data_IF_262419687151
#
_entry.id   IF_262419687151
#
_cell.length_a   1.000
_cell.length_b   1.000
_cell.length_c   1.000
_cell.angle_alpha   90.00
_cell.angle_beta   90.00
_cell.angle_gamma   90.00
#
_symmetry.space_group_name_H-M   'P 1'
#
loop_
_entity.id
_entity.type
_entity.pdbx_description
1 polymer ?
#
# COMPACT_ATOMS: atom_id res chain seq x y z
N UNK A 1 13.69 -10.65 3.75
CA UNK A 1 15.04 -10.12 3.86
C UNK A 1 15.93 -10.64 3.08
N UNK A 2 17.13 -9.48 3.16
CA UNK A 2 18.45 -10.12 2.39
C UNK A 2 19.40 -10.89 2.53
N UNK A 3 19.79 -11.82 2.35
CA UNK A 3 20.75 -13.02 3.50
C UNK A 3 21.83 -12.62 2.81
N UNK A 4 22.75 -11.97 3.55
CA UNK A 4 24.67 -12.09 2.60
C UNK A 4 25.40 -12.63 4.22
N UNK A 5 26.14 -13.78 3.65
CA UNK A 5 27.23 -14.33 4.29
C UNK A 5 26.64 -14.82 5.83
N UNK A 6 25.74 -15.31 5.34
CA UNK A 6 24.95 -15.96 7.12
C UNK A 6 24.31 -14.80 7.97
N UNK A 7 24.05 -13.77 7.66
CA UNK A 7 23.16 -12.42 8.18
C UNK A 7 21.98 -12.33 7.39
N UNK A 8 21.03 -11.99 7.83
CA UNK A 8 19.68 -11.58 7.41
C UNK A 8 19.68 -10.37 7.79
N UNK A 9 19.10 -9.29 6.45
CA UNK A 9 18.91 -8.08 6.97
C UNK A 9 17.64 -7.88 6.68
N UNK A 10 16.24 -7.93 7.90
CA UNK A 10 15.42 -7.21 7.25
C UNK A 10 14.65 -5.76 8.09
N UNK A 11 14.00 -5.15 6.85
CA UNK A 11 13.00 -4.07 7.13
C UNK A 11 12.06 -4.28 8.18
N UNK A 12 11.93 -3.68 9.21
CA UNK A 12 10.82 -3.65 9.85
C UNK A 12 9.24 -3.29 9.86
N UNK A 13 8.41 -3.56 9.54
CA UNK A 13 7.21 -3.54 8.96
C UNK A 13 6.60 -2.23 9.44
N UNK A 14 7.12 -1.84 10.11
CA UNK A 14 6.70 0.25 10.71
C UNK A 14 7.58 0.83 9.98
N UNK A 15 8.34 0.19 9.01
CA UNK A 15 9.72 1.20 7.76
C UNK A 15 9.08 0.79 7.07
N UNK A 16 7.66 0.19 6.22
CA UNK A 16 7.67 -0.50 5.20
C UNK A 16 6.01 0.10 4.57
N UNK A 17 6.22 0.93 3.15
CA UNK A 17 5.14 1.59 2.62
C UNK A 17 4.88 0.88 1.20
N UNK A 18 4.42 0.08 0.76
CA UNK A 18 3.82 -0.30 -0.14
C UNK A 18 3.23 0.78 -1.16
N UNK A 19 3.60 1.01 -2.49
CA UNK A 19 3.41 1.67 -3.29
C UNK A 19 2.25 1.20 -4.50
N UNK A 20 1.01 1.49 -4.71
CA UNK A 20 0.10 1.49 -6.24
C UNK A 20 -0.56 2.51 -6.49
N UNK A 21 -0.80 1.91 -7.78
CA UNK A 21 -1.03 2.87 -8.58
C UNK A 21 -2.91 3.30 -7.79
N UNK A 22 -3.01 4.38 -7.84
CA UNK A 22 -4.27 4.50 -7.36
C UNK A 22 -5.73 4.03 -8.26
N UNK A 23 -5.44 4.12 -9.74
CA UNK A 23 -6.35 3.44 -10.65
C UNK A 23 -5.82 3.48 -11.17
N UNK A 24 -6.63 2.15 -12.59
CA UNK A 24 -6.02 1.76 -13.64
C UNK A 24 -5.92 2.86 -14.48
N UNK A 25 -4.77 2.99 -15.35
CA UNK A 25 -4.24 4.18 -16.24
C UNK A 25 -3.45 4.62 -15.50
N UNK A 26 -3.30 4.76 -14.13
CA UNK A 26 -2.22 5.08 -13.36
C UNK A 26 -1.30 4.50 -13.35
N UNK A 27 -0.66 3.20 -14.16
CA UNK A 27 0.63 2.48 -14.48
C UNK A 27 -0.09 1.15 -13.80
N UNK A 28 1.05 0.18 -14.04
CA UNK A 28 0.96 -1.17 -14.05
C UNK A 28 0.94 -1.45 -12.28
N UNK A 29 0.05 -2.71 -12.30
CA UNK A 29 -0.04 -3.29 -10.79
C UNK A 29 -1.16 -2.88 -10.45
N UNK A 30 -2.35 -1.98 -11.04
CA UNK A 30 -3.62 -1.76 -10.08
C UNK A 30 -4.37 -2.96 -9.31
N UNK A 31 -4.43 -2.67 -7.61
CA UNK A 31 -5.43 -3.29 -7.34
C UNK A 31 -6.96 -2.79 -6.81
N UNK A 32 -7.98 -3.50 -7.01
CA UNK A 32 -9.51 -2.89 -6.23
C UNK A 32 -9.34 -2.59 -4.97
N UNK A 33 -9.92 -1.80 -4.61
CA UNK A 33 -10.17 -1.22 -3.09
C UNK A 33 -9.63 -2.54 -2.10
N UNK A 34 -10.95 -3.54 -2.71
CA UNK A 34 -10.96 -4.87 -1.95
C UNK A 34 -10.07 -5.61 -1.95
N UNK A 35 -8.78 -5.42 -3.00
CA UNK A 35 -7.80 -6.56 -2.85
C UNK A 35 -6.66 -6.09 -2.17
N UNK A 36 -6.80 -4.42 -2.21
CA UNK A 36 -5.68 -3.49 -1.03
C UNK A 36 -6.31 -3.81 0.16
N UNK A 37 -7.48 -4.06 0.36
CA UNK A 37 -7.88 -4.41 2.33
C UNK A 37 -7.56 -5.96 2.25
N UNK A 38 -7.69 -6.35 1.51
CA UNK A 38 -7.52 -7.91 1.73
C UNK A 38 -5.94 -8.42 2.04
N UNK A 39 -5.36 -7.65 1.15
CA UNK A 39 -3.82 -7.55 1.29
C UNK A 39 -2.99 -6.61 2.53
N UNK A 40 -3.78 -5.81 2.61
CA UNK A 40 -3.15 -4.90 3.84
C UNK A 40 -3.50 -5.52 5.71
N UNK A 41 -4.74 -6.64 5.57
CA UNK A 41 -5.03 -7.47 6.59
C UNK A 41 -4.07 -8.59 6.78
N UNK A 42 -3.51 -8.89 5.46
CA UNK A 42 -2.43 -10.16 5.75
C UNK A 42 -0.85 -9.77 6.57
N UNK A 43 -0.86 -8.22 6.58
CA UNK A 43 0.31 -7.45 7.49
C UNK A 43 -0.21 -7.17 8.98
N UNK A 44 -1.48 -7.47 9.46
CA UNK A 44 -2.29 -7.13 11.01
C UNK A 44 -1.67 -5.80 11.04
N UNK A 45 -2.06 -5.25 10.36
CA UNK A 45 -1.79 -3.81 10.42
C UNK A 45 -0.51 -3.21 11.15
N UNK A 46 0.71 -4.05 10.76
CA UNK A 46 1.87 -3.96 11.15
C UNK A 46 2.47 -2.49 9.89
N UNK A 47 1.93 -2.63 8.84
CA UNK A 47 2.94 -1.75 7.58
C UNK A 47 2.61 -0.01 8.43
N UNK A 48 3.39 0.49 8.19
CA UNK A 48 3.77 2.23 8.25
C UNK A 48 2.91 2.60 7.54
N UNK A 49 2.07 2.43 6.60
CA UNK A 49 1.20 2.55 5.63
C UNK A 49 1.10 2.27 4.21
N UNK A 50 0.45 3.06 3.27
CA UNK A 50 0.34 2.36 1.81
C UNK A 50 0.75 4.27 1.21
N UNK A 51 1.43 3.98 -0.06
CA UNK A 51 1.84 5.09 -1.20
C UNK A 51 0.85 4.94 -2.09
N UNK A 52 0.36 6.00 -2.89
CA UNK A 52 -0.19 5.85 -4.33
C UNK A 52 0.15 6.28 -5.48
N UNK A 53 0.52 6.36 -6.41
CA UNK A 53 0.40 7.11 -7.55
C UNK A 53 -0.63 7.10 -8.63
N UNK A 54 -1.01 8.28 -8.30
CA UNK A 54 -0.53 9.18 -7.39
C UNK A 54 -2.04 9.91 -7.18
N UNK A 55 -1.95 11.39 -6.31
CA UNK A 55 -2.87 11.88 -5.65
C UNK A 55 -3.92 12.81 -6.78
N UNK A 56 -3.76 13.08 -8.03
CA UNK A 56 -3.93 13.34 -8.92
C UNK A 56 -4.88 12.42 -9.75
N UNK A 57 -4.67 11.08 -9.57
CA UNK A 57 -5.46 10.38 -10.47
C UNK A 57 -6.39 9.85 -9.10
N UNK A 58 -6.18 9.59 -8.21
CA UNK A 58 -7.63 9.10 -7.07
C UNK A 58 -8.36 10.21 -7.13
N UNK A 59 -7.88 11.34 -7.21
CA UNK A 59 -8.44 12.75 -6.86
C UNK A 59 -9.56 12.79 -8.14
N UNK A 60 -9.07 12.70 -9.75
CA UNK A 60 -10.20 12.06 -11.14
C UNK A 60 -10.69 11.14 -10.47
N UNK A 61 -10.62 10.17 -9.85
CA UNK A 61 -11.59 9.05 -9.38
C UNK A 61 -12.37 9.32 -8.31
N UNK A 62 -12.60 10.45 -7.47
CA UNK A 62 -13.39 10.27 -6.51
C UNK A 62 -12.99 10.30 -5.36
N UNK A 63 -10.85 9.95 -5.11
CA UNK A 63 -10.61 9.19 -3.82
C UNK A 63 -10.80 7.73 -2.90
N UNK A 64 -11.06 7.05 -4.08
CA UNK A 64 -11.60 5.80 -3.74
C UNK A 64 -10.16 4.88 -3.45
N UNK A 65 -9.05 5.33 -3.57
CA UNK A 65 -8.00 4.84 -3.00
C UNK A 65 -7.68 5.16 -1.42
N UNK A 66 -7.69 6.68 -1.57
CA UNK A 66 -7.21 7.16 -0.49
C UNK A 66 -8.15 6.86 0.95
N UNK A 67 -9.53 7.29 0.33
CA UNK A 67 -10.67 6.70 1.62
C UNK A 67 -10.38 4.92 2.13
N UNK A 68 -10.37 4.81 1.14
CA UNK A 68 -10.46 3.02 1.45
C UNK A 68 -9.06 2.98 2.56
N UNK A 69 -7.71 3.67 2.14
CA UNK A 69 -6.39 3.44 3.01
C UNK A 69 -7.10 4.08 4.30
N UNK A 70 -7.40 5.34 4.25
CA UNK A 70 -8.14 5.92 5.51
C UNK A 70 -9.07 5.12 6.42
N UNK A 71 -9.64 4.81 5.86
CA UNK A 71 -10.26 3.23 6.65
C UNK A 71 -9.73 2.29 7.30
N UNK A 72 -8.77 1.79 6.84
CA UNK A 72 -7.84 0.77 7.15
C UNK A 72 -7.00 1.03 8.11
N UNK A 73 -6.92 2.51 8.09
CA UNK A 73 -5.76 2.37 9.23
C UNK A 73 -6.50 3.53 10.41
N UNK A 74 -7.84 3.45 10.46
CA UNK A 74 -8.76 4.27 11.59
C UNK A 74 -8.24 5.86 11.63
N UNK A 75 -8.17 6.38 11.17
CA UNK A 75 -7.81 8.31 10.58
C UNK A 75 -8.59 8.99 9.80
#
# INVERSE_FOLDING_TARGET
GLTIQGTTITVPYDKQVPGLPAQPGAGGGYMSPSLVSQSWNAFSGQLKGLMTWSINWDGSKGWTFGDNVRSLQGR
#
